data_IF_446167366646
#
_entry.id   IF_446167366646
#
_cell.length_a   1.000
_cell.length_b   1.000
_cell.length_c   1.000
_cell.angle_alpha   90.00
_cell.angle_beta   90.00
_cell.angle_gamma   90.00
#
_symmetry.space_group_name_H-M   'P 1'
#
loop_
_entity.id
_entity.type
_entity.pdbx_description
1 polymer ?
#
# COMPACT_ATOMS: atom_id res chain seq x y z
N UNK A 1 12.41 -3.10 -9.84
CA UNK A 1 11.46 -2.27 -9.86
C UNK A 1 11.83 -1.01 -9.18
N UNK A 2 10.95 -0.52 -10.80
CA UNK A 2 11.34 1.05 -10.33
C UNK A 2 10.78 1.80 -9.07
N UNK A 3 10.83 3.12 -8.51
CA UNK A 3 10.26 3.85 -7.34
C UNK A 3 8.70 4.04 -7.89
N UNK A 4 8.33 3.82 -9.02
CA UNK A 4 7.10 4.41 -9.34
C UNK A 4 6.14 3.07 -9.06
N UNK A 5 6.75 1.95 -9.63
CA UNK A 5 6.23 0.51 -9.52
C UNK A 5 5.64 0.15 -8.15
N UNK A 6 7.15 0.81 -7.53
CA UNK A 6 7.15 0.37 -5.75
C UNK A 6 5.91 0.90 -4.96
N UNK A 7 5.99 2.28 -5.69
CA UNK A 7 4.29 3.15 -4.89
C UNK A 7 3.40 2.69 -5.22
N UNK A 8 3.18 2.47 -6.68
CA UNK A 8 2.01 2.09 -7.38
C UNK A 8 1.71 0.71 -6.62
N UNK A 9 2.77 0.02 -6.74
CA UNK A 9 2.53 -1.93 -5.76
C UNK A 9 1.66 -1.51 -4.27
N UNK A 10 2.29 -0.42 -3.34
CA UNK A 10 2.24 -0.21 -1.78
C UNK A 10 0.99 0.24 -1.87
N UNK A 11 0.43 1.23 -3.07
CA UNK A 11 -1.10 1.69 -2.63
C UNK A 11 -2.22 0.60 -3.52
N UNK A 12 -1.70 -0.48 -3.88
CA UNK A 12 -2.79 -1.23 -4.19
C UNK A 12 -2.62 -2.32 -2.93
N UNK A 13 -1.46 -3.42 -2.57
CA UNK A 13 -1.69 -3.56 -1.23
C UNK A 13 -1.83 -2.63 -0.26
N UNK A 14 -2.18 -1.63 0.13
CA UNK A 14 -2.66 -0.94 1.12
C UNK A 14 -4.32 -0.68 1.49
N UNK A 15 -5.01 -0.54 -0.54
CA UNK A 15 -6.15 -0.50 -0.13
C UNK A 15 -6.71 -1.54 0.09
N UNK A 16 -6.24 -3.02 0.19
CA UNK A 16 -6.54 -4.77 0.36
C UNK A 16 -6.32 -4.83 2.01
N UNK A 17 -5.39 -4.13 2.38
CA UNK A 17 -4.68 -4.80 4.00
C UNK A 17 -4.60 -3.34 4.61
N UNK A 18 -5.29 -2.17 4.99
CA UNK A 18 -5.20 -1.26 5.21
C UNK A 18 -6.02 -1.29 6.73
N UNK A 19 -6.90 -2.35 6.82
CA UNK A 19 -7.81 -2.76 8.04
C UNK A 19 -6.80 -3.25 9.16
N UNK A 20 -6.35 -4.48 8.45
CA UNK A 20 -5.41 -5.04 9.42
C UNK A 20 -4.39 -4.12 10.40
N UNK A 21 -4.20 -2.83 9.70
CA UNK A 21 -3.13 -1.60 10.44
C UNK A 21 -3.66 -1.22 11.75
N UNK A 22 -2.55 -0.80 12.39
CA UNK A 22 -2.97 -0.27 13.74
C UNK A 22 -2.89 1.13 12.96
N UNK A 23 -3.96 2.06 14.10
CA UNK A 23 -4.37 3.37 13.34
C UNK A 23 -2.80 3.83 12.91
N UNK A 24 -1.95 4.13 14.20
CA UNK A 24 -0.73 4.54 13.41
C UNK A 24 -0.04 4.49 11.79
N UNK A 25 -0.21 2.98 11.98
CA UNK A 25 0.49 2.48 10.61
C UNK A 25 -0.49 3.22 9.85
N UNK A 26 -1.46 3.03 9.60
CA UNK A 26 -2.50 3.80 8.50
C UNK A 26 -2.20 5.02 7.98
N UNK A 27 -2.17 5.62 9.40
CA UNK A 27 -2.22 7.27 8.99
C UNK A 27 -0.90 7.56 8.56
N UNK A 28 -0.02 7.11 9.07
CA UNK A 28 1.72 7.35 8.21
C UNK A 28 1.49 6.47 6.66
N UNK A 29 1.10 5.57 6.59
CA UNK A 29 0.83 5.25 5.00
C UNK A 29 0.14 6.04 4.12
N UNK A 30 -1.41 6.36 4.41
CA UNK A 30 -2.36 7.00 4.02
C UNK A 30 -0.96 8.93 3.73
N UNK A 31 -0.75 9.40 4.83
CA UNK A 31 0.15 10.65 4.50
C UNK A 31 1.20 10.66 3.70
N UNK A 32 2.00 9.52 3.41
CA UNK A 32 3.48 9.29 2.80
C UNK A 32 2.71 9.09 1.52
N UNK A 33 2.04 7.91 1.44
CA UNK A 33 1.23 7.19 -0.05
C UNK A 33 -0.06 8.12 -0.86
N UNK A 34 -0.66 8.63 -0.02
CA UNK A 34 -1.97 8.97 -0.68
C UNK A 34 -1.85 10.82 -0.92
N UNK A 35 -1.29 11.64 -0.21
CA UNK A 35 -1.72 12.93 0.16
C UNK A 35 -0.30 13.26 0.44
N UNK A 36 0.64 12.47 -0.56
CA UNK A 36 2.42 12.88 -0.06
C UNK A 36 3.02 14.15 0.78
N UNK A 37 2.64 13.52 2.03
CA UNK A 37 3.68 14.41 2.68
C UNK A 37 5.14 13.97 2.59
N UNK A 38 5.89 14.26 2.68
CA UNK A 38 7.24 13.93 3.21
C UNK A 38 6.94 13.25 4.86
N UNK A 39 8.53 12.43 4.74
CA UNK A 39 8.68 12.00 6.32
C UNK A 39 8.89 13.17 7.12
N UNK A 40 9.43 14.46 6.48
CA UNK A 40 9.38 15.45 7.80
C UNK A 40 7.98 15.91 7.98
N UNK A 41 7.46 16.32 7.33
CA UNK A 41 6.03 16.92 7.03
C UNK A 41 5.15 15.43 8.15
N UNK A 42 5.27 14.83 8.05
CA UNK A 42 4.92 13.21 9.10
C UNK A 42 5.32 13.37 10.38
N UNK A 43 6.69 13.84 10.52
CA UNK A 43 7.23 13.82 12.16
C UNK A 43 6.91 14.96 12.86
N UNK A 44 6.96 16.22 11.95
CA UNK A 44 6.42 17.68 12.61
C UNK A 44 5.13 17.58 13.42
N UNK A 45 3.82 16.88 12.06
CA UNK A 45 2.78 16.75 12.64
C UNK A 45 2.44 15.55 14.13
N UNK A 46 3.05 14.90 13.79
CA UNK A 46 3.07 13.95 14.77
C UNK A 46 3.91 14.13 16.19
N UNK A 47 4.52 14.96 16.08
CA UNK A 47 5.89 15.60 17.15
C UNK A 47 6.74 14.53 17.33
N UNK A 48 7.27 14.37 16.22
CA UNK A 48 8.27 12.30 16.21
C UNK A 48 9.47 12.92 15.54
N UNK A 49 10.43 11.77 15.80
CA UNK A 49 11.70 12.06 14.24
C UNK A 49 11.12 11.50 13.01
N UNK A 50 11.87 11.93 12.20
CA UNK A 50 12.38 11.60 10.66
C UNK A 50 12.38 10.50 10.76
N UNK A 51 13.75 9.85 11.53
CA UNK A 51 13.61 8.15 11.62
C UNK A 51 12.63 7.15 11.99
N UNK A 52 11.80 8.04 13.14
CA UNK A 52 10.25 7.09 13.64
C UNK A 52 9.65 6.75 12.66
N UNK A 53 9.50 7.83 12.14
CA UNK A 53 8.19 7.88 10.53
C UNK A 53 8.80 6.82 9.49
N UNK A 54 10.06 6.90 9.30
CA UNK A 54 10.77 6.03 8.26
C UNK A 54 10.47 4.70 8.36
N UNK A 55 11.02 4.71 9.68
CA UNK A 55 11.15 2.44 10.02
C UNK A 55 9.58 2.35 10.36
N UNK A 56 8.99 3.18 10.62
CA UNK A 56 7.14 2.50 10.55
C UNK A 56 6.81 2.33 9.39
N UNK A 57 6.79 3.07 7.97
CA UNK A 57 6.47 3.15 6.99
C UNK A 57 7.09 2.00 6.01
N UNK A 58 8.69 1.74 6.35
CA UNK A 58 9.24 0.10 5.99
C UNK A 58 8.94 -0.88 6.11
N UNK A 59 8.70 -1.19 8.18
CA UNK A 59 8.13 -2.04 8.38
C UNK A 59 6.09 -2.10 7.99
N UNK A 60 5.63 -1.30 7.53
CA UNK A 60 4.41 -1.56 7.18
C UNK A 60 4.14 -1.85 6.05
N UNK A 61 5.20 -1.23 5.07
CA UNK A 61 5.56 -2.14 3.82
C UNK A 61 5.81 -3.64 3.47
N UNK A 62 6.86 -3.95 4.39
CA UNK A 62 7.02 -5.33 4.99
C UNK A 62 5.69 -6.24 4.80
N UNK A 63 5.19 -5.19 6.01
CA UNK A 63 3.52 -6.08 6.80
C UNK A 63 2.47 -6.43 5.35
N UNK A 64 2.69 -5.05 4.29
CA UNK A 64 1.37 -5.39 3.38
C UNK A 64 1.90 -6.52 2.56
N UNK A 65 3.04 -6.75 2.10
CA UNK A 65 3.88 -7.83 1.38
C UNK A 65 3.22 -9.13 1.93
N UNK A 66 3.75 -9.08 3.39
CA UNK A 66 3.36 -10.41 3.80
C UNK A 66 2.42 -10.78 4.11
N UNK A 67 1.50 -9.95 3.87
CA UNK A 67 -0.52 -10.11 4.16
C UNK A 67 -0.71 -10.22 2.58
N UNK A 68 -0.10 -10.15 1.65
CA UNK A 68 -0.04 -10.37 0.17
C UNK A 68 0.58 -11.61 -0.01
N UNK A 69 1.52 -11.95 0.44
CA UNK A 69 2.11 -13.07 0.23
C UNK A 69 1.29 -14.61 0.84
N UNK A 70 0.98 -14.19 2.23
CA UNK A 70 -0.27 -15.23 3.07
C UNK A 70 -1.37 -15.53 1.84
N UNK A 71 -2.37 -14.08 1.84
CA UNK A 71 -3.67 -13.67 1.62
C UNK A 71 -3.76 -13.85 0.11
N UNK A 72 -2.85 -13.15 -0.92
CA UNK A 72 -3.08 -13.45 -2.14
C UNK A 72 -4.34 -12.42 -2.74
N UNK A 73 -4.79 -11.62 -2.33
CA UNK A 73 -5.55 -10.50 -2.55
C UNK A 73 -5.87 -10.19 -3.71
N UNK A 74 -4.68 -8.82 -4.04
CA UNK A 74 -4.65 -7.90 -4.95
C UNK A 74 -4.09 -9.25 -6.11
N UNK A 75 -3.29 -10.33 -6.00
CA UNK A 75 -3.21 -11.43 -7.39
C UNK A 75 -4.62 -11.78 -7.59
N UNK A 76 -5.42 -12.64 -6.37
CA UNK A 76 -6.79 -13.02 -6.67
C UNK A 76 -7.27 -11.78 -7.20
N UNK A 77 -7.89 -10.38 -7.65
CA UNK A 77 -8.06 -9.62 -7.79
C UNK A 77 -8.05 -9.33 -9.20
N UNK A 78 -6.31 -9.13 -9.77
CA UNK A 78 -5.78 -9.31 -10.83
C UNK A 78 -6.15 -10.36 -11.74
N UNK A 79 -5.92 -11.34 -11.50
CA UNK A 79 -6.65 -12.72 -11.84
C UNK A 79 -7.76 -12.88 -12.53
N UNK A 80 -9.17 -12.06 -11.71
CA UNK A 80 -10.32 -12.12 -11.88
C UNK A 80 -10.41 -10.88 -12.93
N UNK A 81 -10.09 -9.72 -12.87
CA UNK A 81 -9.83 -8.85 -13.76
C UNK A 81 -9.81 -8.93 -15.27
N UNK A 82 -8.72 -9.69 -14.93
CA UNK A 82 -7.89 -10.53 -16.50
C UNK A 82 -8.79 -11.52 -17.43
N UNK A 83 -9.87 -12.15 -16.33
CA UNK A 83 -10.80 -12.72 -16.97
C UNK A 83 -11.79 -12.23 -17.20
N UNK A 84 -12.81 -11.44 -16.53
CA UNK A 84 -13.66 -10.88 -17.42
C UNK A 84 -13.52 -9.75 -18.50
N UNK A 85 -12.51 -8.94 -18.57
CA UNK A 85 -11.95 -8.46 -19.15
C UNK A 85 -11.67 -9.02 -20.89
N UNK A 86 -11.44 -10.40 -20.58
CA UNK A 86 -11.46 -11.84 -21.91
C UNK A 86 -12.69 -11.47 -22.26
N UNK A 87 -13.71 -11.88 -21.50
CA UNK A 87 -15.03 -12.37 -21.44
C UNK A 87 -15.92 -11.19 -21.94
N UNK A 88 -15.61 -10.46 -21.53
CA UNK A 88 -16.05 -9.20 -22.22
C UNK A 88 -15.55 -8.64 -23.75
N UNK A 89 -14.84 -8.97 -23.95
CA UNK A 89 -13.97 -9.03 -25.61
C UNK A 89 -14.05 -10.39 -26.52
N UNK A 90 -14.98 -11.56 -26.08
CA UNK A 90 -15.21 -12.22 -26.52
C UNK A 90 -16.96 -12.64 -27.05
N UNK A 91 -17.48 -11.29 -26.46
CA UNK A 91 -18.54 -11.44 -26.03
C UNK A 91 -19.10 -9.89 -26.94
N UNK A 92 -18.03 -9.32 -27.70
CA UNK A 92 -18.39 -8.15 -28.78
C UNK A 92 -17.60 -8.81 -30.20
#
# INVERSE_FOLDING_TARGET
MTMLEKTTRINYLFDFYQALLTPKQRNYMSLYYLDDFSLGEIAEEFQVSRQAVYDNIKRTEAMLEDYEEKLKLFHKYQKRKKVTKQNETLSR
#
